data_IF_353392813477
#
_entry.id   IF_353392813477
#
_cell.length_a   1.000
_cell.length_b   1.000
_cell.length_c   1.000
_cell.angle_alpha   90.00
_cell.angle_beta   90.00
_cell.angle_gamma   90.00
#
_symmetry.space_group_name_H-M   'P 1'
#
loop_
_entity.id
_entity.type
_entity.pdbx_description
1 polymer ?
#
# COMPACT_ATOMS: atom_id res chain seq x y z
N UNK A 1 -39.49 -21.02 -20.85
CA UNK A 1 -37.99 -20.95 -20.63
C UNK A 1 -38.12 -19.67 -19.53
N UNK A 2 -37.62 -19.98 -18.03
CA UNK A 2 -37.20 -19.04 -17.33
C UNK A 2 -35.93 -18.86 -17.44
N UNK A 3 -36.50 -17.44 -17.40
CA UNK A 3 -35.14 -15.98 -17.21
C UNK A 3 -34.82 -16.31 -15.99
N UNK A 4 -33.59 -16.81 -15.69
CA UNK A 4 -33.07 -16.44 -14.30
C UNK A 4 -32.63 -15.08 -14.04
N UNK A 5 -33.32 -13.94 -12.99
CA UNK A 5 -32.73 -12.87 -12.64
C UNK A 5 -31.33 -12.97 -12.33
N UNK A 6 -30.67 -11.98 -12.96
CA UNK A 6 -29.11 -12.54 -12.26
C UNK A 6 -28.65 -12.27 -10.86
N UNK A 7 -28.59 -13.33 -10.14
CA UNK A 7 -28.67 -13.65 -8.58
C UNK A 7 -28.21 -12.08 -8.23
N UNK A 8 -29.42 -11.84 -6.98
CA UNK A 8 -29.10 -10.60 -6.09
C UNK A 8 -28.26 -11.11 -5.44
N UNK A 9 -26.90 -10.33 -5.30
CA UNK A 9 -25.71 -10.57 -4.35
C UNK A 9 -25.92 -9.76 -3.50
N UNK A 10 -25.82 -10.27 -1.92
CA UNK A 10 -25.97 -9.50 -1.11
C UNK A 10 -24.67 -8.88 -0.43
N UNK A 11 -24.29 -8.03 -0.26
CA UNK A 11 -23.21 -7.69 0.54
C UNK A 11 -22.79 -8.03 1.99
N UNK A 12 -21.81 -9.07 2.10
CA UNK A 12 -21.19 -9.69 2.66
C UNK A 12 -20.52 -8.59 4.19
N UNK A 13 -21.80 -9.10 5.87
CA UNK A 13 -20.83 -8.76 6.30
C UNK A 13 -19.01 -8.76 6.82
N UNK A 14 -18.28 -7.41 7.45
CA UNK A 14 -17.48 -8.11 7.43
C UNK A 14 -17.18 -8.27 8.85
N UNK A 15 -16.81 -9.65 8.91
CA UNK A 15 -16.30 -10.27 9.92
C UNK A 15 -14.85 -10.16 10.89
N UNK A 16 -14.58 -9.10 11.12
CA UNK A 16 -13.39 -8.60 11.23
C UNK A 16 -13.23 -6.86 11.40
N UNK A 17 -12.77 -6.11 12.53
CA UNK A 17 -12.62 -5.13 12.81
C UNK A 17 -11.40 -4.51 11.74
N UNK A 18 -11.48 -3.81 11.01
CA UNK A 18 -10.59 -2.69 10.22
C UNK A 18 -9.73 -2.43 10.74
N UNK A 19 -9.71 -1.54 12.52
CA UNK A 19 -9.13 -1.48 13.36
C UNK A 19 -7.63 -2.04 13.87
N UNK A 20 -8.00 -3.84 13.65
CA UNK A 20 -7.08 -4.65 14.25
C UNK A 20 -6.15 -4.94 13.52
N UNK A 21 -4.61 -4.60 13.87
CA UNK A 21 -2.99 -4.65 13.91
C UNK A 21 -3.13 -6.06 12.66
N UNK A 22 -3.87 -7.47 12.91
CA UNK A 22 -3.53 -8.43 11.87
C UNK A 22 -4.68 -7.55 10.51
N UNK A 23 -5.48 -7.40 11.31
CA UNK A 23 -6.41 -6.15 9.32
C UNK A 23 -5.64 -5.44 8.89
N UNK A 24 -4.51 -4.35 9.52
CA UNK A 24 -4.06 -3.45 9.24
C UNK A 24 -2.92 -4.26 8.18
N UNK A 25 -2.37 -5.32 8.96
CA UNK A 25 -1.04 -5.91 8.12
C UNK A 25 -1.66 -6.57 7.05
N UNK A 26 -2.55 -7.36 6.90
CA UNK A 26 -3.56 -8.13 5.58
C UNK A 26 -3.83 -6.89 5.07
N UNK A 27 -4.26 -6.04 4.78
CA UNK A 27 -4.64 -4.54 4.02
C UNK A 27 -3.45 -4.22 2.98
N UNK A 28 -2.06 -4.23 4.37
CA UNK A 28 -0.83 -3.54 3.52
C UNK A 28 -0.18 -4.26 2.79
N UNK A 29 -0.48 -5.84 2.96
CA UNK A 29 0.43 -6.56 2.39
C UNK A 29 -0.25 -6.80 0.93
N UNK A 30 -1.75 -6.54 0.71
CA UNK A 30 -2.10 -6.62 -0.29
C UNK A 30 -2.73 -5.33 -0.97
N UNK A 31 -1.64 -4.42 -0.60
CA UNK A 31 -1.92 -2.80 -1.13
C UNK A 31 -3.52 -1.99 -1.11
N UNK A 32 -4.18 -3.20 -0.32
CA UNK A 32 -5.72 -2.74 -0.57
C UNK A 32 -5.67 -1.37 0.61
N UNK A 33 -6.84 -0.41 -0.05
CA UNK A 33 -6.89 0.62 1.22
C UNK A 33 -8.32 0.36 1.58
N UNK A 34 -8.28 1.16 3.25
CA UNK A 34 -10.03 1.15 3.73
C UNK A 34 -10.68 1.75 2.33
N UNK A 35 -10.53 2.56 1.92
CA UNK A 35 -11.81 2.98 1.40
C UNK A 35 -12.52 2.49 -0.05
N UNK A 36 -11.84 1.16 -0.58
CA UNK A 36 -12.05 0.34 -1.00
C UNK A 36 -12.86 -0.56 -0.62
N UNK A 37 -13.25 -0.90 0.46
CA UNK A 37 -14.39 -1.70 1.31
C UNK A 37 -15.69 -0.50 1.56
N UNK A 38 -15.25 0.33 1.26
CA UNK A 38 -16.60 1.65 1.18
C UNK A 38 -17.52 1.37 0.09
N UNK A 39 -19.12 1.12 0.22
CA UNK A 39 -19.82 1.28 -0.37
C UNK A 39 -20.76 2.37 -1.02
N UNK A 40 -21.06 3.22 -1.93
CA UNK A 40 -21.66 4.01 -2.43
C UNK A 40 -23.54 3.68 -1.45
N UNK A 41 -23.89 4.92 -1.65
CA UNK A 41 -25.66 4.12 -1.53
C UNK A 41 -25.81 4.25 -2.77
N UNK A 42 -27.35 3.01 -2.84
CA UNK A 42 -27.61 3.07 -4.40
C UNK A 42 -28.52 4.04 -4.61
N UNK A 43 -28.85 5.00 -3.86
CA UNK A 43 -29.78 6.17 -4.26
C UNK A 43 -29.02 7.54 -4.97
N UNK A 44 -27.52 7.49 -4.21
CA UNK A 44 -26.63 8.31 -5.17
C UNK A 44 -26.13 7.76 -6.44
N UNK A 45 -25.71 6.40 -6.47
CA UNK A 45 -25.65 5.66 -7.54
C UNK A 45 -26.76 6.26 -8.77
N UNK A 46 -27.62 5.83 -8.48
CA UNK A 46 -28.95 5.79 -9.05
C UNK A 46 -29.28 7.64 -9.61
N UNK A 47 -28.32 8.20 -8.97
CA UNK A 47 -28.69 9.62 -9.20
C UNK A 47 -27.24 9.98 -10.30
N UNK A 48 -26.35 9.09 -10.02
CA UNK A 48 -25.05 9.32 -11.35
C UNK A 48 -25.38 8.97 -12.65
N UNK A 49 -26.12 7.49 -12.82
CA UNK A 49 -26.36 6.86 -13.81
C UNK A 49 -27.90 7.25 -15.00
N UNK A 50 -27.48 7.47 -15.85
CA UNK A 50 -28.98 7.82 -16.64
C UNK A 50 -30.27 6.97 -17.01
N UNK A 51 -29.59 5.75 -16.50
CA UNK A 51 -30.47 4.88 -15.99
C UNK A 51 -30.59 3.73 -14.81
N UNK A 52 -31.89 3.34 -14.33
CA UNK A 52 -31.77 2.60 -12.80
C UNK A 52 -31.30 1.26 -13.12
N UNK A 53 -31.33 0.41 -14.50
CA UNK A 53 -30.80 -0.67 -14.37
C UNK A 53 -29.27 -0.75 -14.70
N UNK A 54 -28.86 0.51 -15.05
CA UNK A 54 -27.53 0.45 -15.03
C UNK A 54 -26.88 0.89 -13.57
N UNK A 55 -27.32 1.48 -12.91
CA UNK A 55 -27.14 1.89 -11.48
C UNK A 55 -27.11 0.44 -10.68
N UNK A 56 -28.24 -0.17 -11.00
CA UNK A 56 -28.45 -1.47 -10.16
C UNK A 56 -27.29 -2.46 -10.78
N UNK A 57 -27.00 -2.40 -12.05
CA UNK A 57 -25.47 -3.43 -12.34
C UNK A 57 -24.52 -2.91 -12.05
N UNK A 58 -24.13 -1.61 -12.02
CA UNK A 58 -22.91 -0.87 -11.24
C UNK A 58 -22.81 -1.46 -9.70
N UNK A 59 -24.15 -0.86 -9.28
CA UNK A 59 -24.01 -1.39 -7.96
C UNK A 59 -23.95 -2.96 -7.30
N UNK A 60 -24.22 -3.90 -8.21
CA UNK A 60 -24.69 -5.35 -8.09
C UNK A 60 -22.81 -5.52 -8.21
N UNK A 61 -22.19 -5.03 -9.46
CA UNK A 61 -20.69 -5.71 -9.62
C UNK A 61 -19.86 -5.13 -8.82
N UNK A 62 -20.42 -3.53 -7.79
CA UNK A 62 -19.59 -3.17 -6.52
C UNK A 62 -19.94 -3.99 -5.34
N UNK A 63 -20.47 -4.72 -4.70
CA UNK A 63 -20.74 -5.83 -4.30
C UNK A 63 -20.08 -7.10 -4.18
N UNK A 64 -20.13 -7.45 -5.76
CA UNK A 64 -19.13 -8.72 -5.49
C UNK A 64 -17.73 -8.23 -5.76
N UNK A 65 -17.14 -7.41 -6.14
CA UNK A 65 -15.86 -6.40 -6.05
C UNK A 65 -15.61 -6.43 -4.36
N UNK A 66 -16.77 -6.02 -3.58
CA UNK A 66 -16.21 -5.61 -2.62
C UNK A 66 -15.88 -7.27 -1.26
N UNK A 67 -16.92 -8.55 -1.93
CA UNK A 67 -17.09 -9.36 -1.22
C UNK A 67 -16.16 -10.19 -1.32
N UNK A 68 -15.33 -10.01 -3.19
CA UNK A 68 -13.88 -10.55 -3.06
C UNK A 68 -12.62 -10.20 -2.41
N UNK A 69 -13.01 -8.75 -2.06
CA UNK A 69 -11.91 -8.11 -1.33
C UNK A 69 -11.98 -8.67 -0.18
N UNK A 70 -13.09 -9.22 0.56
CA UNK A 70 -13.47 -9.41 2.04
C UNK A 70 -12.69 -10.73 2.10
N UNK A 71 -12.97 -11.66 1.06
CA UNK A 71 -12.24 -13.18 1.13
C UNK A 71 -11.11 -12.91 0.89
N UNK A 72 -10.36 -12.02 -0.17
CA UNK A 72 -8.65 -12.12 -0.15
C UNK A 72 -8.35 -11.66 1.20
N UNK A 73 -9.30 -10.64 2.06
CA UNK A 73 -8.75 -9.87 3.32
C UNK A 73 -8.65 -11.23 4.55
N UNK A 74 -9.64 -12.20 4.45
CA UNK A 74 -9.47 -13.00 5.81
C UNK A 74 -9.48 -14.27 5.02
N UNK A 75 -8.76 -14.70 4.15
CA UNK A 75 -7.76 -15.44 3.79
C UNK A 75 -6.19 -15.53 4.12
N UNK A 76 -5.99 -14.01 3.81
CA UNK A 76 -4.72 -13.16 4.14
C UNK A 76 -4.21 -13.33 6.02
N UNK A 77 -5.56 -12.30 6.21
CA UNK A 77 -5.68 -12.70 7.78
C UNK A 77 -5.34 -14.12 8.35
N UNK A 78 -6.27 -15.25 7.78
CA UNK A 78 -5.67 -16.29 8.49
C UNK A 78 -4.30 -16.91 8.14
N UNK A 79 -3.81 -16.68 6.77
CA UNK A 79 -2.33 -17.10 6.27
C UNK A 79 -1.53 -16.36 7.86
N UNK A 80 -1.52 -15.22 8.23
CA UNK A 80 -0.79 -13.92 9.01
C UNK A 80 -0.82 -14.76 10.15
N UNK A 81 -2.18 -15.28 11.07
CA UNK A 81 -2.31 -15.90 11.93
C UNK A 81 -1.26 -17.17 12.25
N UNK A 82 -1.53 -17.95 11.21
CA UNK A 82 -1.20 -19.55 10.93
C UNK A 82 0.48 -19.24 10.89
N UNK A 83 1.14 -18.17 10.40
CA UNK A 83 2.20 -17.87 10.39
C UNK A 83 3.25 -17.50 11.91
N UNK A 84 1.69 -16.79 12.65
CA UNK A 84 2.13 -16.67 13.97
C UNK A 84 1.91 -17.80 15.04
N UNK A 85 1.42 -18.70 15.15
CA UNK A 85 1.12 -19.76 15.46
C UNK A 85 2.10 -20.90 15.09
N UNK A 86 2.29 -21.24 13.92
CA UNK A 86 3.68 -22.45 13.09
C UNK A 86 4.88 -21.38 12.42
N UNK A 87 5.81 -21.12 14.03
CA UNK A 87 6.90 -20.90 13.93
C UNK A 87 7.61 -20.47 15.13
N UNK A 88 8.39 -21.06 16.02
CA UNK A 88 9.49 -20.70 16.21
C UNK A 88 11.02 -20.09 14.99
N UNK A 89 10.78 -18.53 14.56
CA UNK A 89 11.37 -18.45 13.45
C UNK A 89 12.72 -19.23 13.22
N UNK A 90 12.58 -20.13 12.22
CA UNK A 90 13.64 -20.54 11.65
C UNK A 90 14.06 -19.39 10.78
N UNK A 91 15.06 -18.82 11.56
CA UNK A 91 15.84 -17.71 10.42
C UNK A 91 16.06 -17.50 9.63
N UNK A 92 15.26 -17.71 8.44
CA UNK A 92 15.22 -18.03 6.85
C UNK A 92 16.77 -16.73 6.54
N UNK A 93 17.70 -17.20 5.64
CA UNK A 93 19.20 -16.84 5.47
C UNK A 93 18.95 -15.34 4.56
N UNK A 94 17.52 -15.56 3.83
CA UNK A 94 16.86 -14.23 3.04
C UNK A 94 16.68 -13.22 3.66
N UNK A 95 16.05 -13.30 4.89
CA UNK A 95 15.57 -11.74 5.80
C UNK A 95 16.80 -11.33 6.32
N UNK A 96 18.01 -12.00 6.96
CA UNK A 96 18.90 -11.57 6.91
C UNK A 96 19.74 -10.84 5.82
N UNK A 97 19.99 -11.33 5.02
CA UNK A 97 20.44 -10.82 3.41
C UNK A 97 20.12 -9.81 2.98
N UNK A 98 18.48 -9.96 3.23
CA UNK A 98 17.92 -8.46 2.98
C UNK A 98 17.92 -7.74 4.06
N UNK A 99 18.28 -7.60 5.02
CA UNK A 99 18.54 -6.79 6.54
C UNK A 99 20.15 -6.50 6.07
N UNK A 100 20.76 -7.15 6.17
CA UNK A 100 22.27 -6.58 5.64
C UNK A 100 22.55 -5.81 4.23
N UNK A 101 21.88 -6.08 3.09
CA UNK A 101 21.65 -5.75 1.82
C UNK A 101 21.17 -4.04 2.24
N UNK A 102 20.48 -4.13 3.01
CA UNK A 102 19.76 -2.66 3.47
C UNK A 102 20.58 -1.60 4.03
N UNK A 103 21.22 -2.17 5.38
CA UNK A 103 22.08 -1.83 6.19
C UNK A 103 23.30 -0.84 5.46
N UNK A 104 23.70 -2.45 4.14
CA UNK A 104 24.97 -1.61 3.18
C UNK A 104 24.35 -0.53 2.02
N UNK A 105 23.52 -0.51 1.91
CA UNK A 105 22.95 0.62 0.90
C UNK A 105 22.55 1.86 1.38
N UNK A 106 22.27 1.75 2.87
CA UNK A 106 21.65 2.83 3.88
C UNK A 106 23.40 3.38 3.97
N UNK A 107 24.69 2.51 4.28
CA UNK A 107 26.08 3.31 5.24
C UNK A 107 26.40 3.95 3.27
N UNK A 108 26.22 3.10 2.43
CA UNK A 108 26.86 3.81 1.59
C UNK A 108 26.06 5.50 0.23
N UNK A 109 25.18 4.95 1.23
CA UNK A 109 24.64 6.85 0.25
C UNK A 109 24.80 7.64 1.76
N UNK A 110 25.23 7.35 2.99
CA UNK A 110 25.69 8.35 4.10
C UNK A 110 27.36 9.08 3.54
N UNK A 111 28.02 7.72 3.22
CA UNK A 111 29.44 7.83 2.80
C UNK A 111 29.51 9.40 2.10
N UNK A 112 28.60 8.69 0.69
CA UNK A 112 28.35 9.26 -0.68
C UNK A 112 27.93 10.66 -0.22
N UNK A 113 26.96 11.39 0.53
CA UNK A 113 26.23 12.21 1.06
C UNK A 113 27.67 13.26 1.94
N UNK A 114 28.15 12.66 3.13
CA UNK A 114 29.46 13.09 3.58
C UNK A 114 30.38 13.75 2.85
N UNK A 115 30.80 12.79 1.26
CA UNK A 115 31.83 13.22 0.40
C UNK A 115 31.57 14.15 -0.41
N UNK A 116 29.83 14.26 -1.01
CA UNK A 116 29.53 15.38 -1.99
C UNK A 116 29.69 16.45 -1.06
N UNK A 117 28.88 16.69 0.79
CA UNK A 117 29.13 18.00 0.90
C UNK A 117 30.62 18.33 1.82
N UNK A 118 31.51 17.70 1.71
CA UNK A 118 33.41 17.93 1.78
C UNK A 118 33.16 18.48 0.08
N UNK A 119 32.94 18.16 -0.88
CA UNK A 119 33.24 18.65 -2.28
C UNK A 119 32.70 20.24 -2.32
N UNK A 120 31.42 20.08 -1.87
CA UNK A 120 30.62 21.09 -2.22
C UNK A 120 31.52 22.50 -1.07
N UNK A 121 31.23 22.26 -0.46
CA UNK A 121 32.50 22.88 0.64
C UNK A 121 34.04 23.85 -0.18
N UNK A 122 34.33 22.82 -0.37
CA UNK A 122 35.87 22.94 -1.25
C UNK A 122 34.94 24.06 -1.95
N UNK A 123 34.33 23.51 -3.13
CA UNK A 123 34.33 24.47 -3.87
C UNK A 123 33.66 25.76 -3.70
N UNK A 124 32.91 25.94 -2.78
CA UNK A 124 32.44 26.91 -2.51
C UNK A 124 33.61 28.28 -1.61
N UNK A 125 34.33 27.58 -0.48
CA UNK A 125 35.74 28.17 -0.55
C UNK A 125 36.29 28.39 -1.80
N UNK A 126 36.84 28.09 -2.54
CA UNK A 126 37.54 28.31 -3.74
C UNK A 126 36.89 29.17 -4.67
N UNK A 127 35.63 29.37 -5.09
CA UNK A 127 34.77 30.58 -5.82
C UNK A 127 34.85 31.46 -4.49
N UNK A 128 34.84 31.56 -3.02
CA UNK A 128 34.83 32.84 -2.32
C UNK A 128 36.53 33.08 -3.09
N UNK A 129 37.79 32.69 -2.53
CA UNK A 129 38.94 33.04 -3.29
C UNK A 129 39.03 33.59 -4.28
N UNK A 130 38.45 33.34 -5.62
CA UNK A 130 38.65 33.54 -6.72
C UNK A 130 37.78 34.58 -6.42
N UNK A 131 36.67 35.14 -6.18
CA UNK A 131 35.57 36.42 -6.51
C UNK A 131 37.19 37.49 -4.99
N UNK A 132 37.17 37.03 -4.53
CA UNK A 132 37.89 38.01 -3.48
C UNK A 132 39.49 38.33 -4.35
N UNK A 133 40.25 37.09 -4.94
CA UNK A 133 41.20 37.71 -5.56
C UNK A 133 40.75 38.61 -7.13
N UNK A 134 39.78 38.44 -7.38
CA UNK A 134 39.32 39.28 -8.66
C UNK A 134 38.70 40.58 -8.51
N UNK A 135 37.98 40.84 -7.02
CA UNK A 135 37.85 42.11 -6.36
C UNK A 135 38.93 43.11 -5.60
N UNK A 136 40.52 42.32 -5.56
CA UNK A 136 41.69 43.12 -5.65
C UNK A 136 42.27 43.41 -6.73
N UNK A 137 42.33 43.26 -7.68
CA UNK A 137 42.84 43.45 -8.89
C UNK A 137 41.75 44.24 -10.07
#
# INVERSE_FOLDING_TARGET
MSEEEPGKVEPKKISFSLKSDLTIRALASLGIKEEELSMPNLSELKAQYKTTELANKVYQRKIQNRNDLIDKITEQRKNLQSEGDEKPLKADGTILKEKRAYEFTTTLIEQKNETNNKTLKRLAINQLRHTLYQAKN
#
